data_IF_767192994365
#
_entry.id   IF_767192994365
#
_cell.length_a   1.000
_cell.length_b   1.000
_cell.length_c   1.000
_cell.angle_alpha   90.00
_cell.angle_beta   90.00
_cell.angle_gamma   90.00
#
_symmetry.space_group_name_H-M   'P 1'
#
loop_
_entity.id
_entity.type
_entity.pdbx_description
1 polymer ?
#
# COMPACT_ATOMS: atom_id res chain seq x y z
N UNK A 1 -13.82 -15.88 3.10
CA UNK A 1 -13.65 -17.05 2.59
C UNK A 1 -12.54 -16.93 1.90
N UNK A 2 -10.97 -17.41 2.36
CA UNK A 2 -9.80 -17.42 1.10
C UNK A 2 -10.08 -18.83 0.23
N UNK A 3 -10.59 -18.99 -0.80
CA UNK A 3 -10.92 -19.70 -1.29
C UNK A 3 -9.74 -20.63 -2.39
N UNK A 4 -8.36 -19.81 -2.13
CA UNK A 4 -6.95 -20.45 -3.08
C UNK A 4 -6.32 -19.81 -1.91
N UNK A 5 -6.46 -20.13 -0.67
CA UNK A 5 -5.59 -20.22 0.59
C UNK A 5 -4.56 -19.08 0.37
N UNK A 6 -4.45 -18.03 -0.55
CA UNK A 6 -3.59 -16.69 -0.28
C UNK A 6 -3.19 -16.26 0.77
N UNK A 7 -3.75 -16.37 1.87
CA UNK A 7 -3.36 -15.72 3.34
C UNK A 7 -2.11 -16.62 3.45
N UNK A 8 -2.27 -18.02 3.44
CA UNK A 8 -1.16 -19.33 3.33
C UNK A 8 -0.14 -18.72 2.50
N UNK A 9 0.15 -18.55 1.51
CA UNK A 9 0.70 -17.93 0.30
C UNK A 9 1.29 -16.63 0.96
N UNK A 10 0.69 -15.89 1.19
CA UNK A 10 1.12 -14.28 1.57
C UNK A 10 2.17 -14.15 2.44
N UNK A 11 3.15 -13.02 2.00
CA UNK A 11 4.27 -13.08 3.19
C UNK A 11 3.94 -12.77 4.86
N UNK A 12 5.06 -13.54 5.60
CA UNK A 12 4.10 -13.20 6.93
C UNK A 12 4.57 -11.82 7.53
N UNK A 13 5.77 -11.33 6.79
CA UNK A 13 6.30 -10.21 7.58
C UNK A 13 6.67 -8.99 6.67
N UNK A 14 6.65 -7.87 6.57
CA UNK A 14 6.84 -6.97 5.82
C UNK A 14 8.55 -6.57 5.93
N UNK A 15 9.36 -6.38 5.29
CA UNK A 15 10.47 -6.07 5.34
C UNK A 15 10.61 -4.57 4.70
N UNK A 16 10.63 -3.22 5.87
CA UNK A 16 11.15 -2.13 5.25
C UNK A 16 12.13 -1.61 4.62
N UNK A 17 12.99 -2.68 3.35
CA UNK A 17 14.22 -2.30 3.04
C UNK A 17 14.85 -0.98 2.86
N UNK A 18 15.83 -1.27 2.87
CA UNK A 18 16.59 0.87 2.06
C UNK A 18 16.39 1.37 1.06
N UNK A 19 15.94 0.51 0.23
CA UNK A 19 15.38 0.54 -1.70
C UNK A 19 13.73 0.65 -1.32
N UNK A 20 12.87 -0.13 -1.03
CA UNK A 20 11.89 0.48 -0.76
C UNK A 20 11.56 1.34 -0.20
N UNK A 21 12.07 1.69 1.30
CA UNK A 21 11.82 3.11 1.96
C UNK A 21 11.86 4.39 1.18
N UNK A 22 13.64 4.41 0.30
CA UNK A 22 13.91 5.31 -0.92
C UNK A 22 13.21 5.57 -1.65
N UNK A 23 12.52 4.39 -2.06
CA UNK A 23 11.34 4.58 -3.36
C UNK A 23 10.35 4.99 -2.85
N UNK A 24 9.71 5.16 -1.72
CA UNK A 24 8.54 5.71 -1.28
C UNK A 24 8.64 7.01 -0.97
N UNK A 25 9.63 7.28 -0.15
CA UNK A 25 10.62 8.98 0.26
C UNK A 25 10.52 9.64 -0.99
N UNK A 26 11.16 9.07 -2.37
CA UNK A 26 11.21 9.73 -3.07
C UNK A 26 9.77 10.13 -3.91
N UNK A 27 9.07 9.11 -4.29
CA UNK A 27 7.81 9.22 -4.98
C UNK A 27 6.69 9.76 -4.23
N UNK A 28 6.65 9.77 -3.06
CA UNK A 28 5.43 9.44 -2.22
C UNK A 28 5.33 10.58 -0.74
N UNK A 29 6.59 11.12 -0.72
CA UNK A 29 6.79 11.70 0.61
C UNK A 29 6.78 13.49 0.19
N UNK A 30 6.55 14.67 0.58
CA UNK A 30 6.50 15.70 0.22
C UNK A 30 6.99 15.84 -1.96
N UNK A 31 7.10 16.91 -1.80
CA UNK A 31 7.04 17.52 -3.12
C UNK A 31 8.10 17.18 -3.70
N UNK A 32 8.72 16.55 -4.86
CA UNK A 32 9.65 16.11 -5.39
C UNK A 32 9.50 16.36 -6.68
N UNK A 33 10.87 16.86 -7.40
CA UNK A 33 11.05 17.48 -8.87
C UNK A 33 10.48 16.03 -9.85
N UNK A 34 9.77 16.07 -10.55
CA UNK A 34 9.21 14.58 -11.66
C UNK A 34 8.15 13.95 -11.31
N UNK A 35 8.05 14.49 -9.85
CA UNK A 35 6.87 13.13 -9.21
C UNK A 35 5.65 13.80 -8.55
N UNK A 36 5.35 15.21 -9.29
CA UNK A 36 4.09 16.05 -8.26
C UNK A 36 2.87 15.91 -8.96
N UNK A 37 2.80 14.87 -9.93
CA UNK A 37 1.52 14.25 -10.27
C UNK A 37 1.12 12.49 -9.77
N UNK A 38 2.41 12.62 -8.45
CA UNK A 38 1.60 11.14 -7.72
C UNK A 38 0.82 12.00 -6.54
N UNK A 39 0.19 10.87 -5.75
CA UNK A 39 -0.43 11.07 -4.58
C UNK A 39 1.17 10.94 -3.40
N UNK A 40 0.82 12.02 -2.21
CA UNK A 40 1.71 12.58 -1.43
C UNK A 40 0.78 11.70 0.26
N UNK A 41 1.73 11.62 0.86
CA UNK A 41 1.90 11.28 2.64
C UNK A 41 1.78 12.80 2.64
N UNK A 42 0.85 13.09 4.01
CA UNK A 42 0.57 13.93 5.03
C UNK A 42 1.49 13.62 6.19
N UNK A 43 1.41 12.84 6.04
CA UNK A 43 2.37 12.24 7.43
C UNK A 43 3.55 12.06 8.06
N UNK A 44 4.32 12.18 9.20
CA UNK A 44 5.14 12.06 9.15
C UNK A 44 6.20 10.50 8.88
N UNK A 45 7.50 10.88 8.54
CA UNK A 45 8.30 9.87 8.30
C UNK A 45 8.46 8.37 9.19
N UNK A 46 7.73 7.96 10.41
CA UNK A 46 7.61 7.38 11.06
C UNK A 46 6.03 6.61 11.09
N UNK A 47 5.48 8.04 11.19
CA UNK A 47 3.55 7.55 10.90
C UNK A 47 3.56 7.00 9.52
N UNK A 48 3.85 6.94 8.50
CA UNK A 48 3.77 6.57 7.02
C UNK A 48 4.22 4.94 7.11
N UNK A 49 5.37 4.28 7.80
CA UNK A 49 5.80 3.48 8.13
C UNK A 49 4.90 2.02 9.14
N UNK A 50 3.91 3.17 9.97
CA UNK A 50 3.80 2.52 11.39
C UNK A 50 2.60 2.39 10.52
N UNK A 51 1.43 2.91 9.41
CA UNK A 51 0.69 2.82 8.65
C UNK A 51 0.92 1.34 7.74
N UNK A 52 2.20 1.91 6.94
CA UNK A 52 2.52 0.28 5.90
C UNK A 52 2.03 -0.70 7.25
N UNK A 53 2.72 -0.72 8.18
CA UNK A 53 2.94 -2.25 9.11
C UNK A 53 1.15 -2.57 9.43
N UNK A 54 0.72 -1.83 9.80
CA UNK A 54 -0.87 -1.43 10.39
C UNK A 54 -1.93 -2.38 8.82
N UNK A 55 -1.00 -1.61 7.96
CA UNK A 55 -2.29 -2.19 6.49
C UNK A 55 -1.69 -3.65 6.28
N UNK A 56 -0.61 -3.88 6.28
CA UNK A 56 0.18 -5.22 5.72
C UNK A 56 -0.59 -6.81 6.87
N UNK A 57 -0.49 -6.35 8.29
CA UNK A 57 -0.65 -6.90 9.42
C UNK A 57 -2.51 -6.87 8.78
N UNK A 58 -3.56 -6.09 8.68
CA UNK A 58 -4.69 -5.84 8.74
C UNK A 58 -5.36 -5.30 7.56
N UNK A 59 -5.25 -6.28 6.53
CA UNK A 59 -5.64 -5.40 5.17
C UNK A 59 -7.23 -5.81 5.07
N UNK A 60 -7.99 -4.50 4.42
CA UNK A 60 -9.36 -4.92 4.08
C UNK A 60 -9.50 -5.74 2.85
N UNK A 61 -8.12 -5.84 2.14
CA UNK A 61 -8.03 -7.16 0.96
C UNK A 61 -6.68 -7.23 0.56
N UNK A 62 -6.42 -8.59 0.16
CA UNK A 62 -5.14 -8.82 -0.37
C UNK A 62 -5.40 -9.18 -1.51
N UNK A 63 -4.38 -8.58 -3.03
CA UNK A 63 -4.39 -9.22 -3.93
C UNK A 63 -3.25 -10.02 -4.33
N UNK A 64 -3.19 -10.91 -5.14
CA UNK A 64 -2.38 -11.33 -5.87
C UNK A 64 -2.04 -11.19 -7.21
N UNK A 65 -0.85 -10.61 -7.79
CA UNK A 65 -0.73 -9.68 -8.77
C UNK A 65 0.76 -10.32 -9.67
N UNK A 66 0.88 -11.49 -10.10
CA UNK A 66 1.64 -12.52 -10.32
C UNK A 66 2.85 -12.99 -9.23
N UNK A 67 3.34 -12.35 -9.41
CA UNK A 67 4.57 -12.59 -7.97
C UNK A 67 4.52 -11.70 -6.69
N UNK A 68 3.82 -10.46 -7.15
CA UNK A 68 3.50 -9.38 -6.13
C UNK A 68 2.47 -9.51 -5.18
N UNK A 69 2.26 -9.31 -3.95
CA UNK A 69 1.07 -8.93 -3.10
C UNK A 69 0.46 -7.51 -3.22
N UNK A 70 -0.42 -7.18 -2.22
CA UNK A 70 -1.05 -6.01 -2.68
C UNK A 70 -1.95 -5.72 -2.02
N UNK A 71 -1.83 -5.44 -0.63
CA UNK A 71 -2.44 -4.80 0.52
C UNK A 71 -3.23 -3.62 0.67
N UNK A 72 -4.45 -3.92 0.71
CA UNK A 72 -5.61 -2.22 0.45
C UNK A 72 -6.14 -2.22 1.83
N UNK A 73 -6.23 -0.80 1.99
CA UNK A 73 -6.90 -0.61 3.45
C UNK A 73 -7.88 1.05 3.33
N UNK A 74 -8.52 0.97 3.80
CA UNK A 74 -9.35 2.14 4.32
C UNK A 74 -9.28 2.81 5.49
N UNK A 75 -8.19 3.57 6.03
CA UNK A 75 -7.91 4.06 7.27
C UNK A 75 -9.30 5.61 7.93
N UNK A 76 -10.10 4.63 8.06
CA UNK A 76 -11.36 5.85 8.76
C UNK A 76 -10.84 6.62 9.71
N UNK A 77 -11.45 7.71 9.97
CA UNK A 77 -11.72 8.85 10.32
C UNK A 77 -9.97 9.55 10.27
N UNK A 78 -9.19 9.55 9.49
CA UNK A 78 -8.24 10.21 9.05
C UNK A 78 -7.70 10.45 7.67
N UNK A 79 -7.65 11.91 7.49
CA UNK A 79 -6.43 12.11 6.13
C UNK A 79 -5.11 11.56 6.59
N UNK A 80 -4.60 10.73 5.35
CA UNK A 80 -3.55 10.37 5.46
C UNK A 80 -2.57 10.85 4.23
N UNK A 81 -3.15 11.61 3.24
CA UNK A 81 -2.74 11.88 1.80
C UNK A 81 -3.32 12.95 0.97
N UNK A 82 -2.77 12.90 0.04
CA UNK A 82 -3.16 14.27 -0.46
C UNK A 82 -2.74 14.03 -2.12
N UNK A 83 -3.89 13.89 -2.98
CA UNK A 83 -3.14 14.18 -4.58
C UNK A 83 -2.76 15.22 -4.89
N UNK A 84 -2.60 15.47 -6.56
CA UNK A 84 -1.82 16.81 -6.54
C UNK A 84 -3.05 18.04 -6.56
N UNK A 85 -4.26 17.77 -7.16
CA UNK A 85 -5.23 18.62 -7.25
C UNK A 85 -6.01 18.86 -5.53
N UNK A 86 -5.23 17.88 -4.84
CA UNK A 86 -5.64 18.58 -3.72
C UNK A 86 -6.86 17.46 -2.55
N UNK A 87 -7.15 16.77 -3.25
CA UNK A 87 -8.41 15.85 -3.14
C UNK A 87 -7.67 15.04 -1.48
N UNK A 88 -8.37 14.98 -0.68
CA UNK A 88 -8.23 14.40 0.60
C UNK A 88 -8.08 12.85 0.35
N UNK A 89 -7.10 11.79 1.02
CA UNK A 89 -7.02 10.28 0.74
C UNK A 89 -6.93 9.34 2.28
N UNK A 90 -8.15 8.84 2.29
CA UNK A 90 -7.88 8.06 3.18
C UNK A 90 -8.00 6.38 3.10
N UNK A 91 -7.56 5.62 1.88
CA UNK A 91 -7.02 4.41 1.74
C UNK A 91 -5.51 4.35 1.07
N UNK A 92 -5.32 3.35 1.26
CA UNK A 92 -3.27 2.84 1.40
C UNK A 92 -3.51 1.52 0.43
N UNK A 93 -2.33 1.68 -0.64
CA UNK A 93 -2.06 0.51 -1.06
C UNK A 93 -0.47 0.42 -0.57
N UNK A 94 -0.42 -0.99 0.18
CA UNK A 94 1.06 -1.57 0.55
C UNK A 94 1.37 -2.69 -0.53
N UNK A 95 2.51 -2.51 -1.58
CA UNK A 95 3.27 -3.60 -2.52
C UNK A 95 4.16 -4.22 -2.41
N UNK A 96 4.51 -5.70 -2.08
CA UNK A 96 5.60 -6.22 -1.48
C UNK A 96 5.80 -7.47 -2.24
N UNK A 97 7.15 -7.94 -2.74
CA UNK A 97 7.15 -8.99 -3.11
C UNK A 97 6.99 -10.33 -2.38
N UNK A 98 7.24 -11.69 -2.98
CA UNK A 98 6.43 -12.56 -2.45
C UNK A 98 7.74 -12.86 -0.70
N UNK A 99 8.84 -12.87 -1.08
CA UNK A 99 9.50 -12.49 0.11
C UNK A 99 9.52 -11.56 1.30
N UNK A 100 8.48 -11.14 0.77
CA UNK A 100 7.92 -9.70 2.19
C UNK A 100 8.47 -8.43 2.10
N UNK A 101 9.60 -8.46 0.88
CA UNK A 101 10.23 -6.65 0.54
C UNK A 101 9.25 -5.88 0.02
N UNK A 102 9.64 -4.50 0.83
CA UNK A 102 8.49 -3.41 0.39
C UNK A 102 8.80 -2.73 -1.48
N UNK A 103 8.35 -2.67 -1.98
CA UNK A 103 8.09 -2.49 -3.76
C UNK A 103 7.91 -0.91 -3.25
N UNK A 104 6.48 -0.64 -3.06
CA UNK A 104 6.28 0.41 -2.86
C UNK A 104 4.53 0.68 -2.14
N UNK A 105 4.46 1.89 -1.72
CA UNK A 105 3.34 2.43 -0.60
C UNK A 105 2.69 3.59 -1.24
N UNK A 106 1.70 3.83 -1.06
CA UNK A 106 1.07 4.95 -1.33
C UNK A 106 -1.05 5.66 -1.05
N UNK A 107 -1.24 6.50 -0.24
CA UNK A 107 -2.57 7.16 -0.31
C UNK A 107 -2.90 7.13 -1.47
N UNK A 108 -3.66 6.49 -1.90
CA UNK A 108 -4.83 6.48 -3.31
C UNK A 108 -6.40 7.00 -2.96
N UNK A 109 -7.48 7.53 -3.67
CA UNK A 109 -8.61 7.67 -4.07
C UNK A 109 -9.39 6.40 -3.88
N UNK A 110 -8.97 5.45 -4.66
CA UNK A 110 -9.55 4.69 -4.94
C UNK A 110 -9.01 3.14 -4.93
N UNK A 111 -9.56 1.97 -4.91
CA UNK A 111 -8.86 0.99 -4.50
C UNK A 111 -8.59 0.46 -6.04
N UNK A 112 -7.51 -0.24 -6.48
CA UNK A 112 -6.95 -1.03 -7.28
C UNK A 112 -8.56 -1.58 -8.16
N UNK A 113 -8.62 -1.54 -9.74
CA UNK A 113 -9.52 -2.76 -10.14
C UNK A 113 -8.95 -4.14 -10.44
N UNK A 114 -9.78 -5.26 -9.97
CA UNK A 114 -8.92 -6.52 -10.21
C UNK A 114 -9.80 -7.22 -11.17
N UNK A 115 -7.91 -7.50 -11.81
CA UNK A 115 -8.38 -8.06 -12.97
C UNK A 115 -9.00 -9.40 -13.07
N UNK A 116 -9.02 -10.07 -14.64
CA UNK A 116 -9.67 -10.94 -14.45
C UNK A 116 -8.43 -12.42 -13.44
N UNK A 117 -7.13 -12.13 -13.89
CA UNK A 117 -5.98 -13.08 -13.54
C UNK A 117 -5.82 -12.84 -12.01
N UNK A 118 -5.97 -12.00 -11.54
CA UNK A 118 -6.00 -11.53 -9.94
C UNK A 118 -6.45 -12.62 -9.52
N UNK A 119 -5.86 -13.24 -7.94
CA UNK A 119 -5.76 -13.94 -6.93
C UNK A 119 -6.76 -12.59 -6.02
N UNK A 120 -7.93 -13.00 -5.12
CA UNK A 120 -7.65 -11.71 -4.08
C UNK A 120 -8.84 -12.16 -3.44
N UNK A 121 -8.73 -12.15 -1.92
CA UNK A 121 -9.30 -12.29 -0.37
C UNK A 121 -9.77 -11.32 0.31
N UNK A 122 -11.01 -10.79 0.46
CA UNK A 122 -11.45 -9.85 1.34
C UNK A 122 -11.32 -10.06 2.73
N UNK A 123 -10.69 -9.07 3.27
CA UNK A 123 -11.28 -9.66 4.72
C UNK A 123 -11.71 -8.25 5.74
N UNK A 124 -12.63 -9.01 6.82
CA UNK A 124 -13.15 -8.15 7.56
C UNK A 124 -13.12 -7.41 8.95
#
# INVERSE_FOLDING_TARGET
MDPLGLRGCSPKNIKLTKDGVKHVKERHVGNKLGWEHKSKWTMSNGEWKSTVRSVFRNPDRIIKDGERFIYEKTIKNKKIGITPEGVELNKVRVVVESNGDLVTEFPQEIFREIKPNDSVVFLN
#
